data_IF_215883737459
#
_entry.id   IF_215883737459
#
_cell.length_a   1.000
_cell.length_b   1.000
_cell.length_c   1.000
_cell.angle_alpha   90.00
_cell.angle_beta   90.00
_cell.angle_gamma   90.00
#
_symmetry.space_group_name_H-M   'P 1'
#
loop_
_entity.id
_entity.type
_entity.pdbx_description
1 polymer ?
#
# COMPACT_ATOMS: atom_id res chain seq x y z
N UNK A 1 -17.86 24.60 0.03
CA UNK A 1 -16.46 24.72 -0.24
C UNK A 1 -15.93 23.40 -1.31
N UNK A 2 -16.64 22.41 -1.67
CA UNK A 2 -15.58 21.34 -2.29
C UNK A 2 -15.59 20.21 -0.57
N UNK A 3 -15.71 20.38 0.35
CA UNK A 3 -15.46 19.43 1.24
C UNK A 3 -16.96 18.14 1.34
N UNK A 4 -16.53 16.89 1.16
CA UNK A 4 -17.90 16.41 1.52
C UNK A 4 -18.32 16.01 3.26
N UNK A 5 -19.53 16.06 3.45
CA UNK A 5 -19.82 16.16 4.39
C UNK A 5 -19.55 15.06 5.38
N UNK A 6 -19.27 14.18 5.24
CA UNK A 6 -18.15 13.01 5.81
C UNK A 6 -17.00 13.51 6.20
N UNK A 7 -15.95 14.46 5.40
CA UNK A 7 -14.82 15.17 6.13
C UNK A 7 -15.05 15.48 7.18
N UNK A 8 -15.94 16.65 6.90
CA UNK A 8 -16.13 17.66 8.08
C UNK A 8 -16.66 17.27 9.18
N UNK A 9 -17.65 15.80 9.33
CA UNK A 9 -17.62 15.23 10.53
C UNK A 9 -16.36 14.76 10.85
N UNK A 10 -16.05 14.64 10.63
CA UNK A 10 -14.42 13.64 11.90
C UNK A 10 -12.55 14.25 11.61
N UNK A 11 -13.10 15.65 10.64
CA UNK A 11 -11.35 16.34 10.63
C UNK A 11 -11.86 17.43 11.25
N UNK A 12 -13.05 18.24 11.96
CA UNK A 12 -12.50 19.36 12.68
C UNK A 12 -13.00 20.51 11.90
N UNK A 13 -12.95 20.65 10.88
CA UNK A 13 -12.97 21.58 9.45
C UNK A 13 -14.35 22.55 9.92
N UNK A 14 -14.41 23.76 9.79
CA UNK A 14 -14.94 24.97 9.96
C UNK A 14 -14.61 25.93 8.94
N UNK A 15 -15.52 27.09 9.28
CA UNK A 15 -15.16 28.29 8.48
C UNK A 15 -13.59 29.11 8.96
N UNK A 16 -12.93 28.59 9.85
CA UNK A 16 -11.88 28.98 10.74
C UNK A 16 -10.96 28.72 9.99
N UNK A 17 -10.60 27.19 9.57
CA UNK A 17 -9.54 26.62 9.55
C UNK A 17 -9.51 25.46 8.14
N UNK A 18 -10.68 25.87 7.14
CA UNK A 18 -10.93 24.96 5.73
C UNK A 18 -9.45 25.49 5.48
N UNK A 19 -8.84 26.11 4.78
CA UNK A 19 -8.10 26.75 4.08
C UNK A 19 -6.90 26.06 4.05
N UNK A 20 -6.97 25.32 5.50
CA UNK A 20 -5.30 24.84 5.43
C UNK A 20 -5.91 23.13 5.17
N UNK A 21 -6.78 22.85 5.04
CA UNK A 21 -7.22 21.73 4.06
C UNK A 21 -7.51 21.73 2.63
N UNK A 22 -6.53 20.91 2.08
CA UNK A 22 -7.34 20.32 0.46
C UNK A 22 -8.63 19.30 0.49
N UNK A 23 -9.29 20.13 0.04
CA UNK A 23 -10.88 20.14 -0.62
C UNK A 23 -10.99 18.89 -1.39
N UNK A 24 -12.00 18.09 -0.97
CA UNK A 24 -12.75 16.80 -1.75
C UNK A 24 -12.49 16.97 -3.49
N UNK A 25 -13.20 18.34 -3.59
CA UNK A 25 -12.87 19.08 -5.17
C UNK A 25 -11.85 19.23 -5.32
N UNK A 26 -11.06 19.88 -4.86
CA UNK A 26 -10.03 20.43 -5.40
C UNK A 26 -8.94 18.76 -5.46
N UNK A 27 -8.76 17.87 -4.41
CA UNK A 27 -8.52 16.72 -4.90
C UNK A 27 -8.99 16.29 -5.88
N UNK A 28 -9.92 16.39 -6.57
CA UNK A 28 -10.08 15.46 -8.00
C UNK A 28 -9.50 16.19 -8.83
N UNK A 29 -9.11 17.40 -9.06
CA UNK A 29 -8.93 18.09 -9.91
C UNK A 29 -7.23 18.55 -9.55
N UNK A 30 -6.70 18.58 -8.27
CA UNK A 30 -5.33 18.97 -8.03
C UNK A 30 -4.59 17.35 -7.79
N UNK A 31 -5.12 16.84 -7.88
CA UNK A 31 -4.70 15.32 -6.87
C UNK A 31 -3.25 15.00 -8.65
N UNK A 32 -3.06 15.31 -8.96
CA UNK A 32 -1.95 15.51 -10.51
C UNK A 32 -0.62 15.71 -10.08
N UNK A 33 0.11 16.20 -8.94
CA UNK A 33 1.71 16.91 -9.42
C UNK A 33 1.96 16.16 -10.23
N UNK A 34 1.94 14.43 -10.29
CA UNK A 34 2.62 13.87 -11.15
C UNK A 34 2.13 13.95 -12.89
N UNK A 35 0.78 14.93 -13.41
CA UNK A 35 0.20 14.92 -14.57
C UNK A 35 0.30 13.55 -15.29
N UNK A 36 0.88 13.23 -16.55
CA UNK A 36 0.57 11.88 -16.72
C UNK A 36 1.36 10.62 -16.46
N UNK A 37 1.88 10.82 -16.02
CA UNK A 37 3.08 9.28 -14.89
C UNK A 37 1.97 9.29 -13.93
N UNK A 38 1.20 9.70 -13.54
CA UNK A 38 0.09 9.09 -12.51
C UNK A 38 -0.09 7.63 -12.75
N UNK A 39 -0.39 7.29 -14.12
CA UNK A 39 -0.89 5.90 -14.60
C UNK A 39 0.63 4.90 -14.43
N UNK A 40 1.37 5.25 -14.53
CA UNK A 40 2.84 4.50 -14.36
C UNK A 40 2.85 3.84 -12.96
N UNK A 41 2.56 4.78 -11.99
CA UNK A 41 2.61 4.52 -10.10
C UNK A 41 1.46 3.50 -9.98
N UNK A 42 0.12 3.49 -10.87
CA UNK A 42 -1.19 2.86 -10.50
C UNK A 42 -1.24 1.64 -10.88
N UNK A 43 -0.32 0.83 -11.78
CA UNK A 43 -0.23 -0.19 -12.17
C UNK A 43 0.69 -1.24 -11.50
N UNK A 44 0.10 -2.12 -10.92
CA UNK A 44 1.15 -2.61 -9.88
C UNK A 44 2.66 -3.51 -11.02
N UNK A 45 2.12 -4.26 -12.21
CA UNK A 45 2.56 -4.67 -13.08
C UNK A 45 4.05 -3.37 -13.55
N UNK A 46 3.87 -2.53 -13.17
CA UNK A 46 5.09 -1.14 -13.83
C UNK A 46 6.37 -1.50 -12.41
N UNK A 47 5.88 -1.49 -11.19
CA UNK A 47 6.57 -1.68 -10.04
C UNK A 47 8.74 -2.02 -10.26
N UNK A 48 8.44 -3.07 -10.74
CA UNK A 48 9.72 -4.24 -10.97
C UNK A 48 10.28 -2.96 -12.13
N UNK A 49 9.51 -2.39 -13.10
CA UNK A 49 10.27 -1.86 -13.90
C UNK A 49 11.16 -0.60 -13.66
N UNK A 50 9.64 0.16 -12.97
CA UNK A 50 10.09 1.52 -12.34
C UNK A 50 11.36 1.47 -11.09
N UNK A 51 11.43 0.59 -10.64
CA UNK A 51 12.34 0.24 -9.48
C UNK A 51 13.37 -1.36 -9.94
N UNK A 52 13.92 -0.99 -11.13
CA UNK A 52 14.77 -2.16 -11.89
C UNK A 52 16.36 -2.08 -10.86
N UNK A 53 16.69 -1.19 -10.16
CA UNK A 53 17.83 -0.33 -9.68
C UNK A 53 17.63 -1.05 -8.47
N UNK A 54 16.32 -1.50 -8.07
CA UNK A 54 15.72 -1.30 -6.25
C UNK A 54 15.32 -2.63 -6.42
N UNK A 55 15.92 -3.77 -7.07
CA UNK A 55 14.99 -4.93 -7.17
C UNK A 55 14.88 -5.80 -5.85
N UNK A 56 16.09 -5.51 -4.89
CA UNK A 56 15.91 -5.63 -3.45
C UNK A 56 14.51 -5.46 -2.43
N UNK A 57 14.07 -4.19 -2.86
CA UNK A 57 13.33 -3.71 -2.09
C UNK A 57 11.70 -3.81 -3.24
N UNK A 58 11.71 -4.86 -3.80
CA UNK A 58 10.73 -5.28 -4.47
C UNK A 58 10.02 -6.76 -4.12
N UNK A 59 9.00 -6.92 -4.18
CA UNK A 59 8.37 -8.25 -4.28
C UNK A 59 9.00 -9.41 -5.23
N UNK A 60 9.05 -10.65 -5.44
CA UNK A 60 9.85 -11.09 -6.29
C UNK A 60 8.30 -11.29 -7.60
N UNK A 61 8.45 -10.82 -8.19
CA UNK A 61 7.16 -11.22 -9.76
C UNK A 61 7.50 -12.52 -10.27
N UNK A 62 6.40 -13.43 -10.48
CA UNK A 62 6.39 -14.45 -11.07
C UNK A 62 5.59 -14.46 -11.79
N UNK A 63 4.54 -14.17 -12.70
CA UNK A 63 3.39 -13.87 -13.55
C UNK A 63 2.64 -12.61 -13.78
N UNK A 64 2.53 -12.12 -14.66
CA UNK A 64 1.39 -12.07 -14.58
C UNK A 64 0.33 -12.82 -15.84
N UNK A 65 -0.69 -12.90 -15.12
CA UNK A 65 -2.01 -14.22 -16.19
C UNK A 65 -2.91 -13.15 -16.31
N UNK A 66 -3.37 -13.45 -17.48
CA UNK A 66 -4.41 -12.83 -18.74
C UNK A 66 -5.54 -14.18 -19.02
N UNK A 67 -6.37 -13.94 -20.03
CA UNK A 67 -7.03 -15.11 -20.28
C UNK A 67 -5.94 -16.32 -21.30
N UNK A 68 -4.74 -15.38 -21.86
CA UNK A 68 -4.06 -16.57 -22.63
C UNK A 68 -3.18 -17.68 -22.14
N UNK A 69 -2.94 -17.36 -20.47
CA UNK A 69 -1.81 -18.24 -19.49
C UNK A 69 -1.40 -16.99 -18.63
N UNK A 70 0.01 -18.14 -18.19
CA UNK A 70 1.06 -17.27 -17.12
C UNK A 70 1.95 -16.66 -18.09
N UNK A 71 2.18 -15.30 -18.16
CA UNK A 71 3.45 -14.75 -18.90
C UNK A 71 4.62 -14.52 -17.86
N UNK A 72 6.12 -15.29 -17.84
CA UNK A 72 6.93 -15.60 -16.49
C UNK A 72 7.38 -13.45 -16.54
N UNK A 73 7.59 -13.01 -15.58
CA UNK A 73 7.70 -11.57 -15.33
C UNK A 73 9.52 -12.02 -15.15
N UNK A 74 10.30 -12.87 -14.50
CA UNK A 74 11.56 -13.40 -14.55
C UNK A 74 11.91 -13.31 -16.19
N UNK A 75 13.14 -12.06 -15.96
CA UNK A 75 13.98 -12.23 -16.86
C UNK A 75 13.49 -11.57 -17.93
N UNK A 76 12.77 -10.23 -18.24
CA UNK A 76 12.48 -9.41 -19.83
C UNK A 76 13.83 -9.39 -20.56
N UNK A 77 14.63 -10.52 -20.80
CA UNK A 77 15.38 -10.93 -21.23
C UNK A 77 14.85 -10.71 -22.91
N UNK A 78 14.70 -10.00 -24.13
CA UNK A 78 13.61 -10.21 -25.18
C UNK A 78 13.61 -11.04 -26.20
N UNK A 79 13.88 -12.38 -25.79
CA UNK A 79 13.13 -13.47 -25.88
C UNK A 79 11.70 -13.83 -25.90
N UNK A 80 11.31 -14.23 -26.67
CA UNK A 80 9.63 -14.47 -27.27
C UNK A 80 8.97 -15.07 -26.30
N UNK A 81 8.13 -14.31 -25.51
CA UNK A 81 7.72 -14.65 -24.31
C UNK A 81 6.55 -15.83 -24.47
N UNK A 82 6.62 -16.61 -24.55
CA UNK A 82 5.52 -18.07 -24.44
C UNK A 82 4.55 -18.24 -23.07
N UNK A 83 3.75 -17.93 -23.28
CA UNK A 83 2.97 -17.87 -21.97
C UNK A 83 2.91 -19.33 -21.45
N UNK A 84 2.87 -19.68 -20.28
CA UNK A 84 3.27 -20.99 -19.65
C UNK A 84 2.10 -21.35 -19.22
N UNK A 85 1.57 -22.87 -18.78
CA UNK A 85 0.32 -23.60 -18.26
C UNK A 85 0.04 -23.25 -16.83
N UNK A 86 -0.66 -23.90 -16.19
CA UNK A 86 -1.27 -24.07 -15.11
C UNK A 86 -0.53 -24.41 -14.28
N UNK A 87 0.82 -25.80 -15.04
CA UNK A 87 1.46 -26.51 -14.21
C UNK A 87 2.99 -26.00 -13.68
N UNK A 88 3.02 -24.56 -14.71
CA UNK A 88 4.57 -23.85 -14.03
C UNK A 88 4.19 -22.67 -12.31
N UNK A 89 2.92 -22.50 -13.15
CA UNK A 89 2.57 -21.92 -11.71
C UNK A 89 2.37 -22.61 -10.81
N UNK A 90 2.09 -23.62 -10.84
CA UNK A 90 1.57 -25.01 -9.79
C UNK A 90 3.12 -25.23 -8.82
N UNK A 91 4.02 -25.58 -10.12
CA UNK A 91 5.79 -25.82 -9.60
C UNK A 91 5.69 -24.63 -8.23
N UNK A 92 5.84 -23.28 -9.01
CA UNK A 92 6.44 -22.21 -7.73
C UNK A 92 5.47 -21.94 -7.14
N UNK A 93 4.44 -22.53 -6.94
CA UNK A 93 3.53 -22.62 -5.63
C UNK A 93 4.32 -23.58 -4.63
N UNK A 94 4.36 -24.65 -5.71
CA UNK A 94 4.93 -26.29 -4.38
C UNK A 94 5.98 -25.60 -4.18
N UNK A 95 7.54 -24.71 -4.63
CA UNK A 95 8.71 -24.23 -3.99
C UNK A 95 8.68 -22.96 -2.69
N UNK A 96 7.42 -22.51 -3.08
CA UNK A 96 7.23 -20.77 -2.60
C UNK A 96 6.32 -21.49 -1.23
N UNK A 97 5.73 -22.16 -1.58
CA UNK A 97 4.27 -22.42 -0.56
C UNK A 97 3.41 -21.87 -0.41
N UNK A 98 3.71 -20.96 -0.70
CA UNK A 98 2.43 -19.69 -0.63
C UNK A 98 2.65 -18.14 -1.52
N UNK A 99 1.64 -17.76 -2.89
CA UNK A 99 1.95 -16.52 -3.08
C UNK A 99 0.93 -15.84 -3.20
N UNK A 100 1.21 -14.30 -3.89
CA UNK A 100 0.11 -13.43 -3.62
C UNK A 100 -0.73 -13.11 -5.05
N UNK A 101 -1.53 -12.77 -5.50
CA UNK A 101 -2.57 -12.94 -6.26
C UNK A 101 -3.22 -11.82 -6.26
N UNK A 102 -2.63 -10.61 -6.82
CA UNK A 102 -3.37 -8.89 -7.38
C UNK A 102 -3.62 -8.77 -8.41
N UNK A 103 -5.20 -7.92 -8.69
CA UNK A 103 -5.51 -7.23 -10.03
C UNK A 103 -4.37 -6.33 -10.06
N UNK A 104 -3.71 -6.19 -11.70
CA UNK A 104 -2.75 -4.99 -11.73
C UNK A 104 -3.27 -3.96 -11.36
N UNK A 105 -4.73 -3.78 -11.51
CA UNK A 105 -4.89 -2.18 -11.77
C UNK A 105 -6.10 -1.61 -10.46
N UNK A 106 -6.40 -2.82 -9.51
CA UNK A 106 -7.51 -3.04 -8.66
C UNK A 106 -6.88 -1.84 -7.38
N UNK A 107 -7.68 -1.62 -6.51
CA UNK A 107 -7.87 -0.49 -5.50
C UNK A 107 -8.11 -1.20 -4.27
N UNK A 108 -7.85 -0.85 -2.97
CA UNK A 108 -8.00 -1.24 -1.72
C UNK A 108 -8.10 -2.43 -1.32
N UNK A 109 -7.27 -3.43 -2.12
CA UNK A 109 -7.08 -5.30 -1.56
C UNK A 109 -8.17 -5.55 -2.42
N UNK A 110 -9.01 -5.14 -3.07
CA UNK A 110 -10.15 -5.57 -3.73
C UNK A 110 -9.74 -7.02 -5.08
N UNK A 111 -10.16 -8.34 -5.13
CA UNK A 111 -9.30 -9.10 -5.60
C UNK A 111 -8.15 -9.58 -5.13
N UNK A 112 -7.75 -9.42 -3.96
CA UNK A 112 -6.37 -10.07 -3.57
C UNK A 112 -6.49 -11.08 -3.16
N UNK A 113 -5.67 -12.23 -3.73
CA UNK A 113 -5.83 -13.81 -2.72
C UNK A 113 -4.31 -14.35 -2.77
N UNK A 114 -4.89 -14.64 -1.42
CA UNK A 114 -3.43 -15.20 -0.77
C UNK A 114 -3.82 -16.72 -1.25
N UNK A 115 -2.95 -17.28 -2.25
CA UNK A 115 -2.62 -18.82 -2.28
C UNK A 115 -1.82 -19.39 -1.44
N UNK A 116 -1.89 -20.90 -1.03
CA UNK A 116 -1.53 -21.37 -0.47
C UNK A 116 -1.26 -22.98 -0.72
N UNK A 117 -0.45 -24.02 -0.39
CA UNK A 117 -0.24 -25.36 -0.31
C UNK A 117 0.61 -25.76 1.06
N UNK A 118 -0.08 -26.65 1.74
CA UNK A 118 -0.10 -26.73 3.38
C UNK A 118 -0.10 -28.74 2.90
N UNK A 119 0.87 -29.52 2.74
CA UNK A 119 0.69 -31.10 2.94
C UNK A 119 -0.02 -31.37 2.31
N UNK A 120 -0.30 -30.90 1.14
CA UNK A 120 -1.02 -31.69 -0.46
C UNK A 120 -2.02 -31.19 -0.35
N UNK A 121 -2.49 -30.12 0.60
CA UNK A 121 -3.98 -29.36 0.88
C UNK A 121 -4.04 -28.37 0.01
N UNK A 122 -4.72 -27.58 -0.75
CA UNK A 122 -4.68 -26.21 -1.46
C UNK A 122 -5.41 -25.25 -0.54
N UNK A 123 -4.90 -23.89 -0.76
CA UNK A 123 -6.04 -22.67 0.36
C UNK A 123 -6.15 -21.72 -1.06
N UNK A 124 -6.84 -20.80 -0.77
CA UNK A 124 -7.10 -19.82 -0.89
C UNK A 124 -7.90 -18.64 -0.01
N UNK A 125 -7.07 -17.81 0.45
CA UNK A 125 -7.94 -16.75 1.63
C UNK A 125 -8.33 -17.69 2.98
N UNK A 126 -6.88 -18.89 2.95
CA UNK A 126 -6.99 -19.40 4.89
C UNK A 126 -8.66 -20.52 4.09
N UNK A 127 -8.94 -20.48 3.15
CA UNK A 127 -10.25 -21.46 2.88
C UNK A 127 -9.66 -22.57 2.22
N UNK A 128 -10.00 -23.42 2.67
CA UNK A 128 -9.48 -25.18 1.93
C UNK A 128 -9.97 -25.63 1.17
N UNK A 129 -9.64 -25.99 -0.57
CA UNK A 129 -10.12 -26.22 -1.93
C UNK A 129 -9.84 -27.17 -2.62
N UNK A 130 -10.90 -28.05 -3.09
CA UNK A 130 -10.26 -29.41 -3.42
C UNK A 130 -9.31 -28.86 -4.95
N UNK A 131 -8.71 -29.44 -5.26
CA UNK A 131 -7.45 -29.42 -6.22
C UNK A 131 -7.96 -29.04 -7.64
N UNK A 132 -8.97 -29.57 -8.30
CA UNK A 132 -9.72 -29.20 -9.21
C UNK A 132 -10.11 -27.52 -9.54
N UNK A 133 -11.11 -27.65 -8.18
CA UNK A 133 -11.78 -26.30 -8.11
C UNK A 133 -10.74 -25.25 -7.89
N UNK A 134 -9.34 -25.72 -7.02
CA UNK A 134 -8.50 -24.98 -7.07
C UNK A 134 -7.84 -23.99 -8.29
N UNK A 135 -7.72 -25.20 -9.03
CA UNK A 135 -6.87 -24.71 -10.26
C UNK A 135 -8.21 -24.08 -11.26
N UNK A 136 -9.07 -24.45 -11.30
CA UNK A 136 -10.38 -23.56 -11.96
C UNK A 136 -10.58 -22.13 -11.32
N UNK A 137 -10.16 -21.76 -10.31
CA UNK A 137 -10.36 -20.07 -9.65
C UNK A 137 -8.90 -19.68 -9.76
N UNK A 138 -7.93 -20.58 -9.73
CA UNK A 138 -6.42 -19.82 -10.64
C UNK A 138 -7.00 -19.54 -12.09
N UNK A 139 -7.41 -20.49 -12.85
CA UNK A 139 -7.42 -20.64 -14.52
C UNK A 139 -8.08 -19.25 -14.97
N UNK A 140 -9.03 -19.13 -13.76
CA UNK A 140 -10.40 -17.91 -14.24
C UNK A 140 -9.77 -16.46 -13.59
N UNK A 141 -8.64 -16.17 -13.22
CA UNK A 141 -7.92 -14.92 -13.36
C UNK A 141 -7.46 -14.34 -14.27
N UNK A 142 -7.85 -13.31 -14.52
CA UNK A 142 -7.91 -12.00 -15.53
C UNK A 142 -7.06 -10.98 -15.12
N UNK A 143 -6.02 -10.52 -15.47
CA UNK A 143 -5.40 -8.99 -15.74
C UNK A 143 -4.87 -9.55 -14.54
N UNK A 144 -4.59 -10.09 -13.93
CA UNK A 144 -3.50 -10.32 -12.41
C UNK A 144 -2.25 -10.47 -12.30
N UNK A 145 -1.48 -9.82 -11.60
CA UNK A 145 0.06 -10.35 -10.99
C UNK A 145 0.36 -11.41 -10.44
N UNK A 146 1.24 -12.52 -10.15
CA UNK A 146 1.69 -13.45 -9.27
C UNK A 146 3.03 -12.89 -8.62
N UNK A 147 3.10 -13.40 -7.15
CA UNK A 147 4.47 -12.42 -6.56
C UNK A 147 4.47 -13.31 -5.40
N UNK A 148 5.65 -13.31 -5.07
CA UNK A 148 5.91 -12.92 -3.80
C UNK A 148 4.44 -13.22 -2.58
N UNK A 149 4.59 -14.09 -1.39
CA UNK A 149 3.95 -13.71 -0.60
C UNK A 149 4.92 -12.80 0.64
N UNK A 150 4.86 -12.03 1.08
CA UNK A 150 5.38 -11.41 1.96
C UNK A 150 5.12 -11.70 3.37
N UNK A 151 6.49 -12.09 4.06
CA UNK A 151 6.02 -12.09 5.56
C UNK A 151 6.81 -11.10 6.08
N UNK A 152 6.10 -10.87 6.77
CA UNK A 152 5.95 -9.08 7.56
C UNK A 152 7.07 -9.77 8.80
N UNK A 153 7.74 -8.57 9.37
CA UNK A 153 8.26 -8.60 10.61
C UNK A 153 7.53 -9.11 11.76
N UNK A 154 8.20 -9.56 12.93
CA UNK A 154 8.09 -10.12 14.00
C UNK A 154 7.00 -8.91 14.46
N UNK A 155 7.55 -7.62 14.57
CA UNK A 155 6.79 -6.76 15.21
C UNK A 155 5.33 -5.93 14.77
N UNK A 156 4.95 -6.16 13.12
CA UNK A 156 3.80 -6.14 12.83
C UNK A 156 3.10 -7.78 12.99
N UNK A 157 3.78 -9.08 12.89
CA UNK A 157 3.26 -9.91 12.72
C UNK A 157 2.79 -10.09 14.57
N UNK A 158 3.14 -9.95 15.31
CA UNK A 158 2.64 -9.83 16.96
C UNK A 158 1.12 -9.00 17.02
N UNK A 159 1.25 -8.09 16.10
CA UNK A 159 -0.07 -7.23 16.80
C UNK A 159 -1.04 -7.57 16.05
N UNK A 160 -0.91 -7.99 14.19
CA UNK A 160 -2.03 -8.44 13.81
C UNK A 160 -1.39 -9.80 12.78
N UNK A 161 -1.52 -11.01 13.11
CA UNK A 161 -0.68 -12.06 12.17
C UNK A 161 -1.95 -12.23 10.81
N UNK A 162 -2.71 -11.88 10.06
CA UNK A 162 -3.79 -12.52 9.73
C UNK A 162 -3.57 -11.90 8.33
N UNK A 163 -3.19 -10.54 8.23
CA UNK A 163 -2.61 -9.31 6.95
C UNK A 163 -1.55 -9.22 7.18
N UNK A 164 -0.75 -8.90 5.86
CA UNK A 164 0.38 -7.94 5.95
C UNK A 164 -0.02 -6.98 6.37
N UNK A 165 0.70 -6.08 6.94
CA UNK A 165 0.69 -4.59 7.17
C UNK A 165 1.58 -3.88 7.15
N UNK A 166 1.05 -2.75 6.34
CA UNK A 166 2.21 -1.81 5.84
C UNK A 166 2.09 -0.49 6.38
N UNK A 167 3.40 0.16 5.91
CA UNK A 167 3.44 2.10 6.25
C UNK A 167 2.87 1.91 5.14
N UNK A 168 2.18 3.11 5.45
CA UNK A 168 1.81 4.02 4.19
C UNK A 168 2.90 5.56 4.30
N UNK A 169 3.50 5.39 3.41
CA UNK A 169 4.78 6.69 3.01
C UNK A 169 4.79 7.58 2.32
N UNK A 170 4.34 8.88 2.36
CA UNK A 170 3.88 10.46 1.46
C UNK A 170 5.54 10.66 1.58
N UNK A 171 5.71 10.72 0.19
CA UNK A 171 7.02 11.32 -0.14
C UNK A 171 6.09 12.44 -1.26
N UNK A 172 7.54 13.70 -1.27
CA UNK A 172 6.67 14.51 -2.07
C UNK A 172 7.99 15.63 -2.43
N UNK A 173 7.97 16.33 -3.49
CA UNK A 173 8.50 17.28 -4.00
C UNK A 173 8.96 18.28 -3.25
N UNK A 174 9.38 18.84 -2.86
CA UNK A 174 10.26 20.48 -2.26
C UNK A 174 10.34 21.50 -3.67
N UNK A 175 9.35 22.21 -4.22
CA UNK A 175 9.48 22.77 -5.31
C UNK A 175 10.90 24.11 -4.96
N UNK A 176 10.85 24.17 -3.62
CA UNK A 176 12.08 25.78 -3.61
C UNK A 176 13.16 24.76 -3.39
N UNK A 177 12.95 23.93 -2.80
CA UNK A 177 14.90 23.42 -2.06
C UNK A 177 15.33 22.35 -3.42
N UNK A 178 14.02 22.25 -4.07
CA UNK A 178 14.38 21.09 -5.46
C UNK A 178 15.18 19.48 -4.82
N UNK A 179 14.22 18.94 -3.87
CA UNK A 179 14.39 17.82 -2.99
C UNK A 179 13.16 17.19 -2.78
N UNK A 180 13.75 15.71 -2.70
CA UNK A 180 12.23 15.20 -1.75
C UNK A 180 12.23 15.10 -0.54
N UNK A 181 11.03 15.24 0.13
CA UNK A 181 11.21 15.14 1.73
C UNK A 181 9.80 13.73 2.21
N UNK A 182 9.64 13.43 3.83
CA UNK A 182 8.52 12.42 3.68
C UNK A 182 7.66 13.66 4.78
N UNK A 183 6.96 13.51 4.00
CA UNK A 183 5.55 14.39 4.44
C UNK A 183 4.43 13.81 5.28
N UNK A 184 4.06 12.21 5.33
CA UNK A 184 3.32 11.71 6.19
C UNK A 184 3.91 10.35 6.91
N UNK A 185 3.89 9.76 7.45
CA UNK A 185 3.62 8.37 7.40
C UNK A 185 2.73 7.92 8.58
N UNK A 186 1.97 6.33 8.69
CA UNK A 186 1.00 5.67 8.83
C UNK A 186 1.00 4.46 8.74
N UNK A 187 1.44 3.70 10.21
CA UNK A 187 1.52 1.86 9.70
C UNK A 187 -0.16 1.76 9.60
N UNK A 188 -0.11 0.81 8.91
CA UNK A 188 -1.59 -0.06 8.52
C UNK A 188 -1.89 -1.52 9.55
N UNK A 189 -3.23 -1.46 10.06
CA UNK A 189 -3.36 -2.73 10.09
C UNK A 189 -4.87 -3.48 10.14
N UNK A 190 -4.97 -4.71 9.41
CA UNK A 190 -6.28 -5.66 9.15
C UNK A 190 -7.00 -5.42 10.62
N UNK A 191 -8.07 -5.78 10.77
CA UNK A 191 -9.07 -6.10 11.94
C UNK A 191 -10.27 -7.22 11.51
N UNK A 192 -10.92 -7.31 12.01
CA UNK A 192 -11.88 -8.23 11.83
C UNK A 192 -11.50 -9.42 10.99
N UNK A 193 -10.75 -9.95 11.26
CA UNK A 193 -10.23 -11.45 10.40
C UNK A 193 -9.45 -10.94 8.96
N UNK A 194 -9.65 -9.74 8.59
CA UNK A 194 -9.27 -9.47 7.02
C UNK A 194 -7.87 -9.72 6.65
N UNK A 195 -7.27 -10.52 5.62
CA UNK A 195 -6.83 -10.64 4.39
C UNK A 195 -5.93 -9.29 4.16
N UNK A 196 -6.48 -8.14 4.64
CA UNK A 196 -5.20 -6.78 3.92
C UNK A 196 -5.84 -5.83 5.25
N UNK A 197 -5.21 -5.08 5.24
CA UNK A 197 -4.47 -3.97 6.27
C UNK A 197 -5.45 -2.68 5.74
N UNK A 198 -6.01 -2.31 4.55
CA UNK A 198 -7.45 -1.09 4.06
C UNK A 198 -8.11 -0.91 4.66
N UNK A 199 -8.09 0.71 5.63
CA UNK A 199 -9.27 1.26 6.08
C UNK A 199 -10.62 1.19 5.74
N UNK A 200 -10.51 1.03 4.23
CA UNK A 200 -12.28 1.44 3.75
C UNK A 200 -12.83 0.13 3.22
N UNK A 201 -12.32 -0.99 2.62
CA UNK A 201 -12.65 -2.53 2.38
C UNK A 201 -12.80 -3.07 3.33
N UNK A 202 -11.43 -3.44 4.50
CA UNK A 202 -11.06 -4.34 5.61
C UNK A 202 -11.19 -3.62 7.20
N UNK A 203 -12.04 -2.87 7.75
CA UNK A 203 -12.51 -1.93 8.41
C UNK A 203 -11.08 -1.99 9.27
N UNK A 204 -10.03 -1.19 8.46
CA UNK A 204 -8.49 -1.74 9.21
C UNK A 204 -8.53 -0.40 10.12
N UNK A 205 -7.38 -0.42 11.05
CA UNK A 205 -7.06 1.07 11.56
C UNK A 205 -5.42 1.37 11.29
N UNK A 206 -5.33 2.67 11.42
CA UNK A 206 -3.63 3.28 10.89
C UNK A 206 -3.46 4.05 12.52
N UNK A 207 -2.21 3.81 12.47
CA UNK A 207 -1.35 4.54 13.54
C UNK A 207 -0.41 5.60 13.34
N UNK A 208 -0.38 6.83 12.99
CA UNK A 208 0.85 7.88 12.79
C UNK A 208 1.97 7.10 13.38
N UNK A 209 3.08 7.72 12.56
CA UNK A 209 4.35 7.27 12.97
C UNK A 209 5.31 8.73 13.47
N UNK A 210 6.02 8.93 14.10
CA UNK A 210 6.61 10.15 14.87
C UNK A 210 7.97 9.31 13.67
N UNK A 211 7.85 11.34 12.80
CA UNK A 211 9.56 10.88 11.98
C UNK A 211 10.65 10.83 12.37
N UNK A 212 11.21 11.69 13.52
CA UNK A 212 12.40 11.14 14.53
C UNK A 212 12.51 9.83 15.01
N UNK A 213 11.72 9.94 15.69
CA UNK A 213 11.94 8.09 16.50
C UNK A 213 11.49 6.78 15.58
N UNK A 214 10.37 7.42 14.72
CA UNK A 214 9.57 5.97 14.04
C UNK A 214 8.73 5.30 15.35
N UNK A 215 8.61 6.18 16.37
CA UNK A 215 7.42 5.69 17.33
C UNK A 215 6.07 5.69 16.54
N UNK A 216 5.23 4.75 17.41
CA UNK A 216 3.97 5.18 16.88
C UNK A 216 3.25 6.26 18.00
N UNK A 217 2.81 7.13 17.19
CA UNK A 217 1.78 8.20 17.90
C UNK A 217 0.58 8.05 18.70
N UNK A 218 -0.16 8.87 19.58
CA UNK A 218 -1.58 8.29 20.07
C UNK A 218 -2.27 8.96 19.10
N UNK A 219 -2.14 9.15 17.74
CA UNK A 219 -2.91 9.60 16.77
C UNK A 219 -3.24 8.59 15.67
N UNK A 220 -4.62 7.76 16.06
CA UNK A 220 -5.48 6.60 15.53
C UNK A 220 -6.31 6.50 14.76
N UNK A 221 -6.28 6.40 13.80
CA UNK A 221 -7.43 6.23 12.84
C UNK A 221 -8.35 4.72 12.58
N UNK A 222 -9.60 4.56 13.14
CA UNK A 222 -10.17 3.36 12.78
C UNK A 222 -11.34 3.71 11.44
N UNK A 223 -11.66 2.91 10.87
CA UNK A 223 -13.26 3.30 10.01
C UNK A 223 -13.82 1.87 10.18
N UNK A 224 -14.99 2.51 10.56
CA UNK A 224 -16.23 1.32 10.80
C UNK A 224 -17.18 1.71 9.59
N UNK A 225 -17.17 0.46 8.61
CA UNK A 225 -18.09 0.85 7.50
C UNK A 225 -19.36 1.34 7.56
N UNK A 226 -19.63 1.20 8.63
CA UNK A 226 -21.59 2.13 8.96
C UNK A 226 -21.31 3.50 9.60
N UNK A 227 -19.40 3.62 9.48
CA UNK A 227 -19.88 5.33 10.24
C UNK A 227 -18.74 6.19 9.63
N UNK A 228 -17.98 5.95 8.89
CA UNK A 228 -17.05 6.38 8.19
C UNK A 228 -15.56 6.18 9.05
N UNK A 229 -14.48 6.90 8.67
CA UNK A 229 -12.81 7.06 9.70
C UNK A 229 -13.51 8.12 10.77
N UNK A 230 -12.31 8.10 11.89
CA UNK A 230 -12.93 8.41 13.21
C UNK A 230 -11.53 8.06 13.83
N UNK A 231 -11.16 9.28 14.60
CA UNK A 231 -10.04 9.49 15.40
C UNK A 231 -10.49 8.49 16.56
N UNK A 232 -9.59 7.34 16.90
CA UNK A 232 -9.67 6.40 17.91
C UNK A 232 -8.78 7.03 19.29
N UNK A 233 -9.52 6.94 20.41
CA UNK A 233 -8.71 7.13 21.48
C UNK A 233 -8.39 5.59 22.19
N UNK A 234 -8.49 4.23 21.75
CA UNK A 234 -7.93 3.19 22.19
C UNK A 234 -6.91 2.97 21.47
N UNK A 235 -5.48 2.66 22.24
CA UNK A 235 -4.93 2.35 21.96
C UNK A 235 -4.20 0.78 21.88
N UNK A 236 -5.35 -0.10 21.91
CA UNK A 236 -5.09 -1.61 21.87
C UNK A 236 -5.65 -1.95 20.37
N UNK A 237 -5.09 -2.77 19.94
CA UNK A 237 -5.66 -3.43 18.55
C UNK A 237 -6.70 -3.98 18.46
N UNK A 238 -7.47 -4.12 17.84
CA UNK A 238 -9.57 -3.94 18.23
C UNK A 238 -9.47 -5.65 18.62
N UNK A 239 -8.80 -6.47 17.91
CA UNK A 239 -8.92 -8.25 17.80
C UNK A 239 -7.90 -9.35 18.84
N UNK A 240 -6.75 -8.37 18.79
CA UNK A 240 -5.59 -8.92 19.43
C UNK A 240 -5.12 -8.83 20.82
N UNK A 241 -5.88 -7.33 21.33
CA UNK A 241 -5.48 -6.53 22.45
C UNK A 241 -4.24 -6.44 22.71
N UNK A 242 -3.51 -5.83 21.34
CA UNK A 242 -2.07 -5.50 21.72
C UNK A 242 -2.06 -4.28 21.99
N UNK A 243 -0.85 -3.65 22.35
CA UNK A 243 -0.89 -2.19 22.64
C UNK A 243 0.25 -1.96 21.73
N UNK A 244 -0.68 -0.69 20.71
CA UNK A 244 0.05 -0.14 20.10
C UNK A 244 1.17 1.24 20.47
N UNK A 245 1.16 1.59 21.90
CA UNK A 245 1.90 2.68 21.92
C UNK A 245 3.05 1.82 22.54
N UNK A 246 4.56 2.91 22.39
CA UNK A 246 5.87 2.42 23.16
C UNK A 246 6.07 1.91 21.25
N UNK A 247 5.17 1.30 20.49
CA UNK A 247 6.19 0.41 19.50
C UNK A 247 6.46 1.44 18.65
N UNK A 248 7.67 0.81 18.21
CA UNK A 248 8.91 1.52 17.16
C UNK A 248 8.92 0.85 16.13
N UNK A 249 9.24 1.23 14.57
CA UNK A 249 9.43 0.72 13.30
C UNK A 249 10.67 0.31 13.59
N UNK A 250 10.75 -0.91 13.22
CA UNK A 250 12.04 -1.50 13.00
C UNK A 250 13.32 -0.51 11.92
N UNK A 251 14.80 -0.29 12.26
CA UNK A 251 15.41 0.50 11.15
C UNK A 251 14.85 1.74 10.32
N UNK A 252 13.69 2.33 11.17
CA UNK A 252 13.13 3.41 10.79
C UNK A 252 14.12 4.35 9.44
N UNK A 253 15.02 4.84 10.51
CA UNK A 253 16.01 5.78 9.59
C UNK A 253 16.40 5.10 8.38
N UNK A 254 17.19 3.66 8.14
CA UNK A 254 17.06 3.15 7.03
C UNK A 254 16.24 3.58 5.80
N UNK A 255 15.15 3.13 6.54
CA UNK A 255 14.04 2.97 5.80
C UNK A 255 13.47 4.07 5.37
N UNK A 256 13.51 5.42 5.91
CA UNK A 256 13.60 6.97 5.52
C UNK A 256 14.55 7.18 3.95
N UNK A 257 15.68 6.94 4.34
CA UNK A 257 16.60 7.47 3.67
C UNK A 257 16.90 6.46 2.10
N UNK A 258 16.42 5.28 2.60
CA UNK A 258 16.17 4.45 1.26
C UNK A 258 14.62 4.96 0.47
N UNK A 259 13.69 5.42 1.00
CA UNK A 259 12.86 6.02 0.21
C UNK A 259 12.75 7.08 -0.50
N UNK A 260 13.64 7.85 -0.08
CA UNK A 260 14.39 9.31 -0.54
C UNK A 260 15.18 9.16 -1.77
N UNK A 261 16.19 8.13 -1.32
CA UNK A 261 16.76 7.94 -2.70
C UNK A 261 16.36 6.50 -3.81
N UNK A 262 14.91 6.33 -3.68
CA UNK A 262 14.33 5.88 -4.87
C UNK A 262 12.98 6.43 -4.96
N UNK A 263 12.66 7.73 -4.65
CA UNK A 263 12.20 8.82 -4.60
C UNK A 263 13.00 9.77 -5.80
N UNK A 264 13.87 9.61 -5.59
CA UNK A 264 14.85 10.87 -6.67
C UNK A 264 15.12 10.16 -7.89
N UNK A 265 15.07 8.33 -7.60
CA UNK A 265 15.72 7.64 -8.87
C UNK A 265 14.01 7.72 -9.77
N UNK A 266 13.09 8.21 -9.25
CA UNK A 266 11.59 7.86 -10.20
C UNK A 266 10.99 9.51 -10.27
N UNK A 267 12.02 10.40 -10.30
CA UNK A 267 11.70 12.23 -9.83
C UNK A 267 10.81 12.80 -10.83
N UNK A 268 10.11 11.81 -11.68
CA UNK A 268 9.18 12.37 -12.84
C UNK A 268 7.75 12.47 -11.87
N UNK A 269 7.76 11.56 -10.65
CA UNK A 269 6.69 11.49 -9.95
C UNK A 269 6.67 12.11 -8.67
N UNK A 270 6.04 13.54 -9.03
CA UNK A 270 6.48 14.39 -7.66
C UNK A 270 5.79 14.11 -6.02
N UNK A 271 4.75 13.46 -6.35
CA UNK A 271 3.84 13.51 -5.27
C UNK A 271 3.39 11.98 -4.90
N UNK A 272 4.12 11.15 -4.42
CA UNK A 272 3.94 9.36 -4.33
C UNK A 272 3.52 8.86 -3.03
N UNK A 273 2.73 7.88 -2.42
CA UNK A 273 2.52 7.22 -1.38
C UNK A 273 2.79 5.54 -1.47
N UNK A 274 3.49 5.32 -1.01
CA UNK A 274 4.67 4.23 -1.09
C UNK A 274 3.68 3.31 -0.12
N UNK A 275 3.68 2.18 -0.22
CA UNK A 275 2.83 1.06 0.45
C UNK A 275 4.15 -0.29 0.90
N UNK A 276 4.22 -0.11 2.30
CA UNK A 276 5.38 -1.04 2.40
C UNK A 276 5.67 -1.91 3.76
N UNK A 277 5.62 -2.68 3.34
CA UNK A 277 6.07 -4.16 4.21
C UNK A 277 7.39 -4.30 4.93
N UNK A 278 7.66 -3.95 6.17
CA UNK A 278 8.50 -4.11 7.02
C UNK A 278 8.69 -5.82 6.81
N UNK A 279 9.77 -6.55 6.71
CA UNK A 279 10.80 -8.29 6.95
C UNK A 279 12.08 -8.26 8.21
N UNK A 280 11.78 -9.39 8.17
CA UNK A 280 13.30 -9.28 8.76
C UNK A 280 14.81 -9.06 8.13
N UNK A 281 14.47 -8.79 6.99
CA UNK A 281 15.85 -8.81 6.18
C UNK A 281 15.44 -7.40 5.31
N UNK A 282 15.02 -6.84 5.49
CA UNK A 282 14.69 -5.05 5.34
C UNK A 282 13.34 -4.59 4.93
N UNK A 283 12.95 -4.44 4.03
CA UNK A 283 11.61 -4.21 3.34
C UNK A 283 11.25 -4.51 2.02
N UNK A 284 9.89 -4.32 1.70
CA UNK A 284 9.56 -4.78 0.56
C UNK A 284 8.19 -3.32 0.03
N UNK A 285 8.55 -2.78 -1.50
CA UNK A 285 7.58 -2.38 -1.47
C UNK A 285 6.14 -2.72 -2.46
N UNK A 286 5.16 -2.80 -2.19
CA UNK A 286 4.31 -3.35 -2.25
C UNK A 286 2.88 -2.95 -3.32
N UNK A 287 3.28 -1.41 -3.40
CA UNK A 287 2.40 -0.80 -4.22
C UNK A 287 3.14 1.14 -4.06
N UNK A 288 3.08 1.55 -5.37
CA UNK A 288 3.07 3.14 -5.49
C UNK A 288 1.99 3.78 -6.07
N UNK A 289 1.63 4.80 -5.14
CA UNK A 289 -0.06 5.29 -5.77
C UNK A 289 0.72 6.47 -5.67
N UNK A 290 -0.10 6.65 -6.72
CA UNK A 290 0.14 8.31 -7.04
C UNK A 290 -1.40 9.10 -6.37
N UNK A 291 -2.45 8.50 -5.89
CA UNK A 291 -3.46 8.90 -5.25
C UNK A 291 -3.64 8.46 -4.22
N UNK A 292 -2.86 9.09 -2.89
CA UNK A 292 -3.17 8.39 -1.67
C UNK A 292 -3.70 9.44 -0.96
N UNK A 293 -4.79 8.42 -0.13
CA UNK A 293 -6.02 8.67 0.56
C UNK A 293 -5.63 10.39 1.52
N UNK A 294 -6.96 11.32 1.09
CA UNK A 294 -6.68 12.05 1.12
C UNK A 294 -6.94 11.99 2.81
N UNK A 295 -8.00 11.52 3.02
CA UNK A 295 -9.24 11.55 4.55
C UNK A 295 -8.08 11.03 5.67
N UNK A 296 -7.32 9.82 5.22
CA UNK A 296 -6.12 9.39 6.22
C UNK A 296 -5.13 10.56 6.35
N UNK A 297 -4.67 11.10 5.59
CA UNK A 297 -3.37 12.05 5.43
C UNK A 297 -4.21 13.49 6.28
N UNK A 298 -5.01 13.95 6.37
CA UNK A 298 -4.86 15.26 6.90
C UNK A 298 -6.10 15.06 7.99
N UNK A 299 -6.30 14.11 8.57
CA UNK A 299 -6.83 13.68 9.70
C UNK A 299 -6.87 14.50 11.02
N UNK A 300 -5.88 14.39 11.34
CA UNK A 300 -5.06 14.73 12.36
C UNK A 300 -4.34 16.36 12.05
N UNK A 301 -3.14 16.29 10.81
CA UNK A 301 -3.12 17.12 10.96
C UNK A 301 -3.30 18.11 9.28
N UNK A 302 -3.79 18.91 8.83
CA UNK A 302 -4.11 19.51 7.39
C UNK A 302 -2.91 19.86 6.73
N UNK A 303 -3.24 19.20 5.60
CA UNK A 303 -2.36 18.96 4.82
C UNK A 303 -1.44 20.59 4.06
N UNK A 304 -2.32 21.51 3.80
CA UNK A 304 -1.88 22.96 3.90
C UNK A 304 -1.45 23.73 4.78
N UNK A 305 -1.08 22.92 6.14
CA UNK A 305 -0.23 23.56 7.26
C UNK A 305 1.51 23.85 6.73
N UNK A 306 1.47 22.21 5.46
CA UNK A 306 3.17 22.31 5.29
C UNK A 306 3.43 23.29 4.01
N UNK A 307 3.86 24.50 3.98
CA UNK A 307 3.81 25.16 2.47
C UNK A 307 4.33 24.71 1.62
N UNK A 308 5.01 23.73 1.75
CA UNK A 308 5.93 22.51 0.89
C UNK A 308 5.04 21.80 -0.38
N UNK A 309 4.10 20.91 0.78
CA UNK A 309 3.10 20.10 0.35
C UNK A 309 2.13 21.01 -0.32
N UNK A 310 1.54 22.15 0.16
CA UNK A 310 0.94 23.37 -0.55
C UNK A 310 1.30 23.49 -1.82
N UNK A 311 2.65 23.85 -1.73
CA UNK A 311 3.02 24.38 -3.14
C UNK A 311 3.38 23.86 -4.20
N UNK A 312 3.98 21.96 -3.76
CA UNK A 312 3.60 20.78 -5.04
C UNK A 312 2.57 20.75 -5.58
N UNK A 313 1.74 20.83 -4.76
CA UNK A 313 0.30 20.82 -4.86
C UNK A 313 -0.28 21.79 -6.06
N UNK A 314 -0.14 23.37 -6.02
CA UNK A 314 -0.90 24.54 -6.28
C UNK A 314 -0.30 24.58 -7.32
N UNK A 315 1.48 24.14 -7.43
CA UNK A 315 2.03 24.70 -8.78
C UNK A 315 1.65 23.88 -10.12
N UNK A 316 1.33 23.18 -9.54
CA UNK A 316 0.93 21.58 -11.02
C UNK A 316 -0.68 21.90 -11.26
N UNK A 317 -0.90 22.77 -10.62
CA UNK A 317 -2.41 23.45 -11.08
C UNK A 317 -2.29 23.79 -12.93
N UNK A 318 -3.26 23.27 -13.84
CA UNK A 318 -3.11 23.81 -14.89
C UNK A 318 -4.41 23.77 -15.10
#
# INVERSE_FOLDING_TARGET
KGFLPSIMSYSGINKKNHTQYLSSKDYQFYSYPNGLYNRLAEIKLNIPFLLKDYVEYVPEYYFFKDTYGFLPLENYSGNRQVRLSIDSFLEILHEKKQLACKPCSSRWGNGFMKVEIKNNTYFINNQIYPFTVFVSEILALNDYIITEYIVQHPYAQAIYPISVNTIRLLCVWDELKKEFFLARAFQRFGTNGSLVDNLKSGNGLAVFIDFETGEFTHKIITNTNKKGYRISNNRLHPDTGISLEGVSIPNWHFLKNKILEISNHISFLKYVGYDIALTEKGFKILEINSKVGLHTLQIHDPLFTDERIKNCILTHKK
#
